data_IF_694335969691
#
_entry.id   IF_694335969691
#
_cell.length_a   1.000
_cell.length_b   1.000
_cell.length_c   1.000
_cell.angle_alpha   90.00
_cell.angle_beta   90.00
_cell.angle_gamma   90.00
#
_symmetry.space_group_name_H-M   'P 1'
#
loop_
_entity.id
_entity.type
_entity.pdbx_description
1 polymer ?
#
# COMPACT_ATOMS: atom_id res chain seq x y z
N UNK A 1 10.07 -11.47 -6.49
CA UNK A 1 9.89 -10.84 -8.42
C UNK A 1 8.23 -10.91 -8.32
N UNK A 2 7.96 -9.78 -9.16
CA UNK A 2 6.53 -9.53 -9.59
C UNK A 2 5.51 -10.75 -10.07
N UNK A 3 6.44 -12.17 -10.43
CA UNK A 3 5.03 -12.91 -10.64
C UNK A 3 4.75 -13.37 -9.20
N UNK A 4 5.83 -13.39 -8.68
CA UNK A 4 5.59 -14.17 -7.15
C UNK A 4 4.89 -13.51 -6.12
N UNK A 5 4.93 -11.76 -6.43
CA UNK A 5 4.36 -11.30 -5.58
C UNK A 5 2.26 -11.60 -5.69
N UNK A 6 2.42 -11.49 -7.03
CA UNK A 6 1.03 -11.90 -7.36
C UNK A 6 0.78 -12.59 -7.20
N UNK A 7 0.99 -14.03 -7.46
CA UNK A 7 0.55 -15.30 -6.83
C UNK A 7 0.75 -15.78 -5.44
N UNK A 8 1.63 -14.64 -4.23
CA UNK A 8 1.25 -14.66 -3.00
C UNK A 8 -0.01 -13.41 -2.49
N UNK A 9 0.02 -12.94 -3.45
CA UNK A 9 -1.30 -12.01 -3.49
C UNK A 9 -2.92 -12.79 -3.77
N UNK A 10 -2.76 -13.19 -4.65
CA UNK A 10 -3.89 -14.01 -5.15
C UNK A 10 -3.94 -15.02 -4.16
N UNK A 11 -3.25 -15.90 -3.95
CA UNK A 11 -2.82 -17.16 -2.72
C UNK A 11 -3.81 -16.30 -1.14
N UNK A 12 -3.56 -15.23 -0.93
CA UNK A 12 -3.89 -14.58 0.25
C UNK A 12 -5.15 -13.79 0.36
N UNK A 13 -5.69 -13.26 -0.68
CA UNK A 13 -6.97 -13.49 -1.05
C UNK A 13 -7.37 -14.09 -1.39
N UNK A 14 -7.62 -15.86 -1.73
CA UNK A 14 -8.07 -16.96 -2.02
C UNK A 14 -8.51 -17.58 -0.63
N UNK A 15 -7.49 -17.06 0.42
CA UNK A 15 -7.56 -17.88 1.94
C UNK A 15 -8.92 -17.98 2.52
N UNK A 16 -9.36 -16.60 1.92
CA UNK A 16 -10.10 -15.62 2.85
C UNK A 16 -9.93 -14.97 3.94
N UNK A 17 -8.44 -14.62 4.55
CA UNK A 17 -8.09 -14.57 5.52
C UNK A 17 -8.28 -12.35 5.60
N UNK A 18 -8.55 -12.33 6.71
CA UNK A 18 -8.89 -10.57 6.55
C UNK A 18 -7.41 -10.30 6.89
N UNK A 19 -7.05 -9.51 6.49
CA UNK A 19 -5.61 -8.92 6.11
C UNK A 19 -5.83 -7.20 5.41
N UNK A 20 -4.66 -6.02 5.37
CA UNK A 20 -4.43 -5.10 5.35
C UNK A 20 -2.87 -5.33 4.94
N UNK A 21 -2.83 -4.58 3.71
CA UNK A 21 -1.08 -4.42 3.10
C UNK A 21 -0.45 -3.29 3.13
N UNK A 22 0.38 -3.14 3.58
CA UNK A 22 1.32 -1.90 3.88
C UNK A 22 2.40 -1.78 2.98
N UNK A 23 2.18 -0.71 1.49
CA UNK A 23 3.17 -1.48 -0.02
C UNK A 23 4.08 0.15 0.55
N UNK A 24 5.30 -0.44 1.41
CA UNK A 24 6.24 0.37 1.06
C UNK A 24 7.11 0.71 -0.20
N UNK A 25 7.45 1.80 -0.60
CA UNK A 25 8.11 1.89 -1.69
C UNK A 25 8.74 3.78 -1.76
N UNK A 26 10.14 3.47 -1.94
CA UNK A 26 10.61 5.05 -2.58
C UNK A 26 10.24 5.00 -3.77
N UNK A 27 11.22 6.18 -4.18
CA UNK A 27 11.44 6.88 -5.95
C UNK A 27 10.20 6.58 -6.58
N UNK A 28 9.67 6.60 -7.51
CA UNK A 28 8.54 6.14 -8.29
C UNK A 28 7.88 4.97 -7.92
N UNK A 29 7.07 4.85 -6.57
CA UNK A 29 6.70 4.28 -6.26
C UNK A 29 5.46 3.75 -7.01
N UNK A 30 6.06 2.41 -8.10
CA UNK A 30 5.58 1.78 -8.55
C UNK A 30 4.23 0.76 -7.52
N UNK A 31 5.34 0.17 -6.69
CA UNK A 31 4.65 -1.16 -6.10
C UNK A 31 3.29 -0.82 -5.87
N UNK A 32 2.88 -0.04 -4.50
CA UNK A 32 1.42 0.36 -3.97
C UNK A 32 0.30 0.02 -5.19
N UNK A 33 0.37 0.89 -6.56
CA UNK A 33 -0.68 0.45 -7.45
C UNK A 33 -0.64 -0.79 -7.98
N UNK A 34 0.96 -1.59 -7.98
CA UNK A 34 0.48 -3.16 -8.83
C UNK A 34 -0.14 -3.68 -8.02
N UNK A 35 0.48 -3.82 -5.96
CA UNK A 35 -0.71 -4.67 -5.21
C UNK A 35 -1.72 -4.09 -5.34
N UNK A 36 -2.09 -3.30 -5.52
CA UNK A 36 -3.69 -2.63 -5.61
C UNK A 36 -4.73 -3.15 -6.83
N UNK A 37 -3.76 -3.63 -7.96
CA UNK A 37 -4.73 -4.02 -8.97
C UNK A 37 -4.37 -5.55 -8.92
N UNK A 38 -3.36 -6.49 -8.09
CA UNK A 38 -3.66 -7.71 -7.83
C UNK A 38 -4.70 -8.47 -6.83
N UNK A 39 -4.85 -7.13 -5.86
CA UNK A 39 -5.93 -7.78 -5.44
C UNK A 39 -6.50 -7.29 -5.05
N UNK A 40 -7.73 -7.52 -3.96
CA UNK A 40 -9.39 -6.54 -3.67
C UNK A 40 -9.05 -6.31 -2.46
N UNK A 41 -8.01 -6.51 -1.57
CA UNK A 41 -7.77 -6.06 -0.37
C UNK A 41 -6.91 -4.85 0.01
N UNK A 42 -7.78 -4.29 1.51
CA UNK A 42 -7.01 -3.27 1.65
C UNK A 42 -5.75 -2.75 1.61
N UNK A 43 -5.13 -1.75 1.16
CA UNK A 43 -3.94 -1.42 0.52
C UNK A 43 -3.36 -0.19 0.89
N UNK A 44 -2.65 0.25 1.58
CA UNK A 44 -2.01 2.03 2.29
C UNK A 44 -0.54 1.79 1.64
N UNK A 45 -0.84 2.64 0.89
CA UNK A 45 0.89 2.80 0.62
C UNK A 45 1.42 3.97 1.34
N UNK A 46 3.09 3.50 1.58
CA UNK A 46 3.69 4.39 2.59
C UNK A 46 5.06 4.59 1.30
N UNK A 47 4.69 6.07 1.23
CA UNK A 47 6.04 6.44 0.74
C UNK A 47 7.23 6.72 1.28
N UNK A 48 8.34 6.66 1.37
CA UNK A 48 9.42 6.71 1.67
C UNK A 48 10.51 7.70 1.77
N UNK A 49 10.77 8.66 1.81
CA UNK A 49 11.92 9.39 1.61
C UNK A 49 13.28 8.89 0.60
N UNK A 50 13.56 9.20 -0.32
CA UNK A 50 14.61 8.88 -1.30
C UNK A 50 14.70 9.60 -2.32
N UNK A 51 15.99 9.71 -2.60
CA UNK A 51 16.38 10.21 -4.23
C UNK A 51 16.56 11.58 -4.31
N UNK A 52 16.56 12.42 -4.68
CA UNK A 52 16.46 13.97 -5.22
C UNK A 52 15.11 14.51 -4.83
N UNK A 53 14.26 14.43 -4.10
CA UNK A 53 12.75 14.58 -4.12
C UNK A 53 12.34 14.28 -2.84
N UNK A 54 13.26 14.11 -1.69
CA UNK A 54 12.72 13.30 -0.57
C UNK A 54 11.27 12.59 -0.60
N UNK A 55 11.10 11.91 -1.10
CA UNK A 55 9.45 10.87 -1.29
C UNK A 55 8.25 11.75 -1.94
N UNK A 56 8.29 12.92 -2.51
CA UNK A 56 7.75 13.71 -3.14
C UNK A 56 6.90 12.90 -4.30
N UNK A 57 7.91 12.17 -4.85
CA UNK A 57 7.83 11.14 -6.53
C UNK A 57 6.84 9.98 -5.51
N UNK A 58 7.75 9.38 -4.57
CA UNK A 58 6.58 8.20 -4.04
C UNK A 58 4.93 8.71 -3.82
N UNK A 59 5.44 9.70 -3.23
CA UNK A 59 3.61 10.56 -2.19
C UNK A 59 2.64 10.59 -3.59
N UNK A 60 3.40 11.45 -4.86
CA UNK A 60 2.45 11.29 -5.90
C UNK A 60 2.19 10.09 -6.63
N UNK A 61 3.03 9.19 -7.19
CA UNK A 61 2.99 8.08 -7.51
C UNK A 61 2.06 7.23 -6.90
N UNK A 62 1.57 7.30 -5.67
CA UNK A 62 0.88 6.73 -4.47
C UNK A 62 -0.55 7.73 -5.27
N UNK A 63 -0.42 8.87 -4.75
CA UNK A 63 -1.67 9.70 -4.94
C UNK A 63 -2.25 9.96 -5.99
N UNK A 64 -1.55 9.63 -6.98
CA UNK A 64 -2.19 9.76 -8.83
C UNK A 64 -2.10 8.51 -9.32
N UNK A 65 -2.37 7.23 -8.87
CA UNK A 65 -3.16 6.19 -9.23
C UNK A 65 -4.60 6.35 -10.25
N UNK A 66 -5.05 6.17 -11.32
CA UNK A 66 -5.69 5.73 -12.16
C UNK A 66 -7.13 5.26 -11.33
N UNK A 67 -8.26 5.99 -11.94
CA UNK A 67 -9.68 5.17 -11.92
C UNK A 67 -9.80 4.08 -11.68
N UNK A 68 -10.25 3.36 -10.58
CA UNK A 68 -10.52 1.69 -10.16
C UNK A 68 -9.18 0.98 -9.79
N UNK A 69 -8.45 1.90 -9.40
CA UNK A 69 -6.69 1.59 -8.85
C UNK A 69 -6.93 2.28 -7.37
N UNK A 70 -7.76 1.87 -5.93
CA UNK A 70 -8.24 2.94 -4.93
C UNK A 70 -6.48 2.81 -4.62
N UNK A 71 -5.66 3.54 -4.31
CA UNK A 71 -4.94 2.91 -3.40
C UNK A 71 -4.58 4.20 -2.61
N UNK A 72 -4.83 3.81 -0.90
CA UNK A 72 -4.80 4.86 0.25
C UNK A 72 -3.42 5.10 0.88
N UNK A 73 -3.08 6.68 0.79
CA UNK A 73 -2.05 6.78 2.31
C UNK A 73 -2.18 7.70 2.86
N UNK A 74 -1.33 7.41 4.08
CA UNK A 74 -1.75 8.64 5.01
C UNK A 74 -0.78 9.35 5.01
N UNK A 75 -0.02 9.67 3.92
CA UNK A 75 0.61 10.87 4.10
C UNK A 75 2.14 10.63 3.44
N UNK A 76 3.52 11.28 3.60
CA UNK A 76 4.42 11.71 3.36
C UNK A 76 5.33 12.77 4.79
N UNK A 77 5.36 11.81 6.13
CA UNK A 77 6.28 12.25 6.99
C UNK A 77 7.41 11.36 7.94
N UNK A 78 7.76 11.99 8.52
CA UNK A 78 8.82 11.08 9.36
C UNK A 78 8.02 9.77 10.37
N UNK A 79 6.71 9.63 10.63
CA UNK A 79 5.87 8.79 11.37
C UNK A 79 5.27 8.47 10.33
N UNK A 80 5.00 8.58 9.13
CA UNK A 80 3.99 7.88 8.11
C UNK A 80 3.63 6.29 8.39
N UNK A 81 4.99 5.45 9.01
CA UNK A 81 4.92 3.81 8.75
C UNK A 81 3.62 3.49 9.82
N UNK A 82 4.09 4.63 11.26
CA UNK A 82 3.43 4.55 12.51
C UNK A 82 1.90 4.68 12.06
N UNK A 83 1.62 5.91 11.60
CA UNK A 83 0.22 6.31 10.52
C UNK A 83 -0.15 5.13 10.36
N UNK A 84 0.29 4.18 9.24
CA UNK A 84 -0.05 3.78 8.07
C UNK A 84 -0.40 2.29 8.91
N UNK A 85 0.26 2.05 9.64
CA UNK A 85 0.02 0.59 11.07
C UNK A 85 -0.97 1.08 12.03
N UNK A 86 -1.28 2.07 12.23
CA UNK A 86 -2.28 2.93 13.05
C UNK A 86 -4.05 2.44 11.82
N UNK A 87 -3.93 2.88 10.92
CA UNK A 87 -4.72 3.40 9.83
C UNK A 87 -5.22 1.23 9.74
N UNK A 88 -4.17 0.34 9.06
CA UNK A 88 -4.34 -0.68 9.28
C UNK A 88 -4.71 -1.72 10.09
N UNK A 89 -4.50 -1.42 11.89
CA UNK A 89 -5.37 -1.61 12.68
C UNK A 89 -7.02 -1.26 12.64
N UNK A 90 -7.11 0.09 12.63
CA UNK A 90 -8.16 0.41 12.61
C UNK A 90 -9.59 -0.40 12.06
N UNK A 91 -8.79 -0.47 10.62
CA UNK A 91 -9.57 -1.36 9.36
C UNK A 91 -9.70 -2.83 9.67
N UNK A 92 -8.62 -3.10 10.12
CA UNK A 92 -8.69 -4.78 11.12
C UNK A 92 -9.77 -4.87 12.11
N UNK A 93 -9.56 -3.83 13.51
CA UNK A 93 -10.75 -3.89 14.10
C UNK A 93 -12.12 -3.73 13.57
N UNK A 94 -12.71 -3.24 12.79
CA UNK A 94 -13.73 -2.87 11.98
C UNK A 94 -14.22 -4.04 11.00
N UNK A 95 -13.09 -4.96 10.84
CA UNK A 95 -13.65 -6.16 10.62
C UNK A 95 -13.75 -7.37 11.62
N UNK A 96 -13.64 -7.12 12.92
CA UNK A 96 -13.93 -7.96 13.98
C UNK A 96 -12.13 -8.96 14.72
N UNK A 97 -11.32 -8.14 14.06
CA UNK A 97 -9.82 -8.48 14.64
C UNK A 97 -9.11 -7.66 15.61
#
# INVERSE_FOLDING_TARGET
DLPELIRFLGDLEASGEKAVILAVAGLSAALPGVVVMSCSLPVIGVPVPGGPLNGIDALLAIAQCPGGVPCTTVGLHKKTPVNAAMAAHRILKLAGL
#
